data_IF_440580983329
#
_entry.id   IF_440580983329
#
_cell.length_a   1.000
_cell.length_b   1.000
_cell.length_c   1.000
_cell.angle_alpha   90.00
_cell.angle_beta   90.00
_cell.angle_gamma   90.00
#
_symmetry.space_group_name_H-M   'P 1'
#
loop_
_entity.id
_entity.type
_entity.pdbx_description
1 polymer ?
#
# COMPACT_ATOMS: atom_id res chain seq x y z
N UNK A 1 10.47 12.74 -7.31
CA UNK A 1 9.62 11.46 -7.65
C UNK A 1 8.89 11.72 -9.17
N UNK A 2 8.67 10.48 -9.82
CA UNK A 2 7.85 11.02 -11.01
C UNK A 2 6.50 11.22 -11.08
N UNK A 3 6.02 12.70 -11.49
CA UNK A 3 4.59 12.85 -11.02
C UNK A 3 3.70 12.18 -11.47
N UNK A 4 3.47 11.24 -11.86
CA UNK A 4 2.77 10.23 -12.19
C UNK A 4 2.23 9.35 -11.61
N UNK A 5 3.51 8.23 -10.95
CA UNK A 5 3.04 7.67 -9.76
C UNK A 5 2.24 8.12 -8.58
N UNK A 6 2.27 9.43 -8.14
CA UNK A 6 1.89 10.04 -6.99
C UNK A 6 0.64 10.23 -7.44
N UNK A 7 0.17 10.92 -8.41
CA UNK A 7 -1.12 11.38 -8.86
C UNK A 7 -2.06 10.00 -9.20
N UNK A 8 -1.28 9.39 -9.78
CA UNK A 8 -1.78 7.49 -10.23
C UNK A 8 -2.51 7.05 -8.75
N UNK A 9 -1.62 7.24 -7.42
CA UNK A 9 -2.18 6.46 -6.00
C UNK A 9 -3.12 7.70 -5.66
N UNK A 10 -3.39 8.92 -5.93
CA UNK A 10 -4.50 10.02 -5.37
C UNK A 10 -5.55 9.77 -5.92
N UNK A 11 -5.20 9.60 -7.48
CA UNK A 11 -6.63 9.51 -8.17
C UNK A 11 -7.37 7.99 -7.78
N UNK A 12 -6.14 7.04 -8.05
CA UNK A 12 -7.14 5.48 -7.29
C UNK A 12 -7.12 5.75 -5.99
N UNK A 13 -7.08 6.18 -5.42
CA UNK A 13 -7.14 6.19 -3.95
C UNK A 13 -8.50 6.99 -3.79
N UNK A 14 -8.63 8.15 -4.44
CA UNK A 14 -10.42 8.58 -4.59
C UNK A 14 -11.32 7.76 -4.71
N UNK A 15 -10.80 6.67 -5.59
CA UNK A 15 -12.37 5.88 -5.77
C UNK A 15 -12.36 4.80 -4.65
N UNK A 16 -11.59 4.62 -3.77
CA UNK A 16 -11.78 3.94 -2.78
C UNK A 16 -13.53 4.38 -2.10
N UNK A 17 -14.62 3.72 -2.09
CA UNK A 17 -15.20 3.28 -1.02
C UNK A 17 -15.19 3.17 0.05
N UNK A 18 -16.46 3.30 1.36
CA UNK A 18 -16.69 1.99 1.89
C UNK A 18 -16.97 0.93 1.70
N UNK A 19 -17.66 0.46 0.70
CA UNK A 19 -17.79 -0.67 0.51
C UNK A 19 -16.73 -1.47 -0.19
N UNK A 20 -15.81 -0.50 -0.82
CA UNK A 20 -14.71 -1.17 -1.33
C UNK A 20 -13.67 -2.05 -0.21
N UNK A 21 -13.18 -0.72 1.31
CA UNK A 21 -13.05 -0.78 1.91
C UNK A 21 -13.30 -2.13 3.30
N UNK A 22 -14.72 -1.95 2.77
CA UNK A 22 -14.99 -3.26 3.85
C UNK A 22 -14.90 -4.98 3.02
N UNK A 23 -14.84 -4.65 1.89
CA UNK A 23 -14.32 -5.65 0.83
C UNK A 23 -13.17 -6.09 0.95
N UNK A 24 -12.09 -4.99 0.86
CA UNK A 24 -10.59 -5.49 0.79
C UNK A 24 -9.92 -5.69 2.25
N UNK A 25 -10.74 -5.61 3.37
CA UNK A 25 -10.82 -6.71 4.54
C UNK A 25 -10.51 -8.28 4.22
N UNK A 26 -11.25 -8.76 3.36
CA UNK A 26 -11.29 -10.25 3.12
C UNK A 26 -9.98 -10.54 2.19
N UNK A 27 -9.44 -10.08 1.36
CA UNK A 27 -7.95 -9.79 0.89
C UNK A 27 -7.24 -9.68 1.36
N UNK A 28 -7.07 -8.90 2.61
CA UNK A 28 -5.77 -9.11 3.66
C UNK A 28 -4.76 -10.07 3.62
N UNK A 29 -5.55 -11.50 3.95
CA UNK A 29 -4.75 -12.68 3.88
C UNK A 29 -3.99 -13.32 3.03
N UNK A 30 -4.46 -12.68 1.49
CA UNK A 30 -3.60 -13.22 0.67
C UNK A 30 -2.86 -12.61 0.46
N UNK A 31 -3.22 -10.72 0.79
CA UNK A 31 -1.61 -10.00 0.93
C UNK A 31 -0.47 -10.85 1.37
N UNK A 32 -0.69 -10.42 2.89
CA UNK A 32 0.44 -11.44 3.00
C UNK A 32 1.06 -12.36 3.39
N UNK A 33 0.46 -13.67 2.68
CA UNK A 33 0.71 -14.36 1.81
C UNK A 33 1.64 -13.84 0.64
N UNK A 34 1.03 -13.03 -0.67
CA UNK A 34 2.01 -12.41 -1.32
C UNK A 34 2.99 -11.64 -1.07
N UNK A 35 3.02 -10.86 -0.21
CA UNK A 35 4.20 -10.28 0.57
C UNK A 35 5.37 -11.27 0.71
N UNK A 36 4.82 -12.54 0.88
CA UNK A 36 6.08 -13.37 1.95
C UNK A 36 6.51 -14.27 0.51
N UNK A 37 6.28 -13.94 -1.05
CA UNK A 37 6.96 -14.41 -1.87
C UNK A 37 7.44 -13.14 -3.14
N UNK A 38 7.21 -12.15 -2.78
CA UNK A 38 7.71 -10.99 -3.44
C UNK A 38 9.40 -11.00 -2.74
N UNK A 39 10.27 -12.14 -2.61
CA UNK A 39 11.60 -11.91 -3.09
C UNK A 39 12.11 -11.86 -4.20
N UNK A 40 12.56 -10.92 -4.90
CA UNK A 40 13.77 -10.59 -5.67
C UNK A 40 14.39 -9.45 -5.42
N UNK A 41 15.77 -9.83 -5.57
CA UNK A 41 16.60 -8.76 -5.63
C UNK A 41 17.33 -7.61 -6.60
N UNK A 42 15.97 -7.57 -7.14
CA UNK A 42 16.18 -6.16 -7.88
C UNK A 42 15.19 -5.36 -7.41
N UNK A 43 14.41 -5.24 -6.17
CA UNK A 43 13.34 -5.08 -5.67
C UNK A 43 13.18 -5.28 -4.33
N UNK A 44 14.45 -5.43 -3.56
CA UNK A 44 15.05 -5.94 -1.83
C UNK A 44 13.22 -5.56 -1.00
N UNK A 45 12.82 -4.12 -1.59
CA UNK A 45 12.03 -3.14 -0.44
C UNK A 45 10.60 -3.77 -0.48
N UNK A 46 9.98 -4.09 -1.82
CA UNK A 46 9.14 -4.47 -2.30
C UNK A 46 8.39 -5.70 -0.90
N UNK A 47 8.76 -6.66 -0.63
CA UNK A 47 8.19 -7.27 0.47
C UNK A 47 7.99 -6.54 1.61
N UNK A 48 8.87 -5.48 2.07
CA UNK A 48 8.06 -5.00 3.09
C UNK A 48 7.76 -3.99 3.03
N UNK A 49 7.43 -3.33 2.18
CA UNK A 49 6.32 -2.41 1.77
C UNK A 49 5.27 -3.05 1.87
N UNK A 50 4.88 -4.30 1.12
CA UNK A 50 3.51 -4.80 1.26
C UNK A 50 3.20 -5.02 2.48
N UNK A 51 3.94 -5.99 3.16
CA UNK A 51 3.77 -6.14 4.64
C UNK A 51 3.56 -5.03 5.53
N UNK A 52 4.27 -3.82 5.41
CA UNK A 52 3.83 -3.06 6.24
C UNK A 52 2.17 -1.97 6.05
N UNK A 53 2.43 -1.74 4.32
CA UNK A 53 0.97 -1.41 3.96
C UNK A 53 0.26 -1.96 4.62
N UNK A 54 -0.24 -3.51 4.03
CA UNK A 54 -0.92 -4.52 4.52
C UNK A 54 -1.33 -4.49 6.24
N UNK A 55 -0.07 -4.56 6.80
CA UNK A 55 -0.34 -4.34 7.99
C UNK A 55 -1.28 -2.46 8.73
N UNK A 56 -0.68 -1.90 8.30
CA UNK A 56 -1.36 -0.39 8.42
C UNK A 56 -3.01 -0.67 7.80
N UNK A 57 -3.04 -1.26 6.31
CA UNK A 57 -4.56 -1.42 6.51
C UNK A 57 -5.25 -2.02 7.49
N UNK A 58 -5.08 -3.18 8.20
CA UNK A 58 -5.49 -4.24 8.64
C UNK A 58 -5.98 -3.07 10.03
N UNK A 59 -5.06 -3.08 10.90
CA UNK A 59 -5.11 -2.22 12.11
C UNK A 59 -6.16 -0.95 11.94
N UNK A 60 -6.01 -0.02 10.50
CA UNK A 60 -6.82 1.25 10.86
C UNK A 60 -8.39 0.74 10.23
N UNK A 61 -8.43 -0.49 9.53
CA UNK A 61 -9.63 -1.11 8.97
C UNK A 61 -10.71 -1.70 10.06
N UNK A 62 -9.71 -2.33 10.79
CA UNK A 62 -10.09 -2.98 12.54
C UNK A 62 -10.25 -2.23 13.51
N UNK A 63 -10.07 -1.04 13.68
CA UNK A 63 -10.25 -0.05 14.38
C UNK A 63 -8.92 -0.08 15.41
N UNK A 64 -7.97 -0.78 15.48
CA UNK A 64 -7.30 -1.05 16.48
C UNK A 64 -6.20 0.07 16.45
N UNK A 65 -6.14 0.56 15.46
CA UNK A 65 -4.93 2.06 15.19
C UNK A 65 -5.79 3.38 14.06
N UNK A 66 -5.66 4.05 15.23
CA UNK A 66 -6.58 5.82 14.63
C UNK A 66 -5.44 6.27 14.17
N UNK A 67 -6.30 6.00 12.82
CA UNK A 67 -5.38 7.10 11.42
C UNK A 67 -5.16 8.19 11.90
N UNK A 68 -4.45 9.19 11.73
CA UNK A 68 -4.71 10.59 11.34
C UNK A 68 -4.93 11.55 10.09
N UNK A 69 -4.82 10.22 9.13
CA UNK A 69 -4.97 10.64 7.55
C UNK A 69 -5.51 9.21 7.22
N UNK A 70 -7.09 9.95 6.55
CA UNK A 70 -7.98 9.27 6.02
C UNK A 70 -7.60 9.45 4.87
N UNK A 71 -6.54 10.03 3.97
CA UNK A 71 -6.55 9.88 2.16
C UNK A 71 -4.97 8.62 2.66
N UNK A 72 -4.38 8.15 3.81
CA UNK A 72 -3.69 7.40 3.61
C UNK A 72 -3.68 6.00 3.22
N UNK A 73 -5.61 5.91 4.36
CA UNK A 73 -5.96 4.74 4.07
C UNK A 73 -6.39 4.24 2.97
N UNK A 74 -7.05 5.26 2.34
CA UNK A 74 -7.78 5.06 0.86
C UNK A 74 -6.82 4.56 -0.26
N UNK A 75 -5.45 5.12 -0.59
CA UNK A 75 -4.58 4.75 -1.18
C UNK A 75 -3.63 4.06 -0.86
N UNK A 76 -3.65 3.68 0.56
CA UNK A 76 -2.95 2.27 0.77
C UNK A 76 -4.17 1.20 0.35
N UNK A 77 -5.31 1.24 0.45
CA UNK A 77 -6.38 0.26 -0.31
C UNK A 77 -6.14 0.17 -1.66
N UNK A 78 -6.08 1.24 -2.46
CA UNK A 78 -5.92 1.06 -3.95
C UNK A 78 -4.54 0.34 -4.44
N UNK A 79 -4.13 0.74 -3.43
CA UNK A 79 -2.57 0.34 -3.54
C UNK A 79 -1.57 -1.12 -3.37
N UNK A 80 -2.47 -1.70 -2.67
CA UNK A 80 -2.50 -3.00 -2.00
C UNK A 80 -3.67 -3.62 -3.18
N UNK A 81 -4.72 -3.58 -3.55
CA UNK A 81 -5.60 -3.61 -4.72
C UNK A 81 -4.86 -3.91 -5.92
N UNK A 82 -3.95 -2.65 -6.74
CA UNK A 82 -3.21 -2.54 -7.31
C UNK A 82 -2.05 -3.82 -7.61
N UNK A 83 -1.54 -4.22 -6.13
CA UNK A 83 -0.42 -5.17 -5.82
C UNK A 83 -1.54 -6.42 -6.34
N UNK A 84 -2.51 -6.78 -5.81
CA UNK A 84 -3.20 -8.29 -5.55
C UNK A 84 -3.45 -8.21 -7.20
N UNK A 85 -3.23 -8.05 -8.06
CA UNK A 85 -4.25 -7.81 -9.43
C UNK A 85 -5.94 -7.88 -9.25
N UNK A 86 -6.15 -7.35 -8.43
CA UNK A 86 -7.70 -7.03 -7.73
C UNK A 86 -9.00 -6.34 -8.91
N UNK A 87 -9.34 -7.09 -9.83
CA UNK A 87 -10.04 -6.60 -10.82
C UNK A 87 -11.16 -5.79 -10.14
N UNK A 88 -11.71 -6.12 -9.27
CA UNK A 88 -12.87 -5.05 -8.57
C UNK A 88 -12.68 -3.67 -8.09
N UNK A 89 -10.85 -3.62 -7.92
CA UNK A 89 -10.42 -2.62 -7.59
C UNK A 89 -9.57 -1.76 -8.52
N UNK A 90 -9.49 -2.48 -10.11
CA UNK A 90 -8.07 -1.91 -10.81
C UNK A 90 -9.36 -2.12 -11.89
N UNK A 91 -9.20 -0.82 -12.44
CA UNK A 91 -10.11 -0.59 -13.86
C UNK A 91 -9.08 -1.43 -15.21
N UNK A 92 -9.74 -1.80 -15.78
CA UNK A 92 -9.21 -2.63 -16.84
C UNK A 92 -7.89 -2.04 -17.94
N UNK A 93 -8.17 -0.83 -17.77
CA UNK A 93 -6.96 -0.17 -18.65
C UNK A 93 -5.65 0.39 -18.33
N UNK A 94 -5.16 -0.29 -16.92
CA UNK A 94 -4.04 0.45 -16.26
C UNK A 94 -3.03 -0.63 -16.95
N UNK A 95 -1.72 0.44 -17.79
CA UNK A 95 -0.63 -0.57 -17.75
C UNK A 95 0.27 -0.65 -17.02
N UNK A 96 0.93 -1.57 -16.65
CA UNK A 96 1.68 -1.96 -15.72
C UNK A 96 1.54 -3.15 -14.79
N UNK A 97 2.94 -3.95 -15.45
CA UNK A 97 2.51 -5.56 -15.03
C UNK A 97 3.71 -6.15 -14.43
N UNK A 98 4.42 -6.04 -13.47
CA UNK A 98 5.88 -6.37 -12.91
C UNK A 98 5.95 -5.55 -11.74
N UNK A 99 7.26 -6.05 -11.10
CA UNK A 99 7.78 -5.90 -9.65
C UNK A 99 7.97 -4.53 -9.62
N UNK A 100 8.29 -3.66 -10.41
CA UNK A 100 8.92 -2.52 -10.94
C UNK A 100 7.82 -1.47 -10.38
N UNK A 101 6.90 -1.20 -11.09
CA UNK A 101 5.21 -0.86 -11.33
C UNK A 101 4.61 -0.65 -9.42
N UNK A 102 4.55 -2.14 -9.49
CA UNK A 102 4.34 -2.84 -7.75
C UNK A 102 5.07 -1.84 -6.61
N UNK A 103 6.27 -2.27 -6.76
CA UNK A 103 7.42 -1.48 -5.87
C UNK A 103 7.08 0.35 -5.99
N UNK A 104 7.24 0.93 -7.30
CA UNK A 104 6.60 2.11 -7.47
C UNK A 104 5.63 2.85 -7.06
N UNK A 105 4.42 2.24 -6.88
CA UNK A 105 3.15 2.66 -6.16
C UNK A 105 2.95 2.46 -4.81
N UNK A 106 3.30 1.40 -4.43
CA UNK A 106 3.87 0.88 -3.33
C UNK A 106 4.37 2.01 -2.61
N UNK A 107 5.69 2.49 -2.96
CA UNK A 107 6.67 3.25 -2.81
C UNK A 107 5.84 5.20 -2.46
N UNK A 108 4.78 4.98 -3.78
CA UNK A 108 4.14 6.70 -4.02
C UNK A 108 3.59 6.59 -2.90
N UNK A 109 2.85 6.03 -2.44
CA UNK A 109 1.75 5.87 -0.70
C UNK A 109 2.48 6.60 0.13
N UNK A 110 3.77 5.70 0.24
CA UNK A 110 4.45 5.32 1.61
C UNK A 110 5.17 6.81 1.17
N UNK A 111 5.54 7.69 0.64
CA UNK A 111 6.66 8.84 0.77
C UNK A 111 5.26 10.10 0.36
N UNK A 112 3.95 10.14 0.20
CA UNK A 112 2.97 10.73 0.26
C UNK A 112 2.80 11.32 1.59
N UNK A 113 2.40 9.22 2.62
CA UNK A 113 1.66 9.98 3.48
C UNK A 113 3.13 9.79 4.49
N UNK A 114 4.38 10.11 4.47
CA UNK A 114 5.06 9.81 5.72
C UNK A 114 4.85 10.02 6.98
N UNK A 115 4.45 11.16 6.99
CA UNK A 115 3.99 11.41 8.67
C UNK A 115 3.15 10.58 9.48
N UNK A 116 2.09 10.17 9.06
CA UNK A 116 0.99 9.33 9.32
C UNK A 116 1.73 7.66 9.66
N UNK A 117 2.49 7.19 8.18
CA UNK A 117 3.21 6.19 8.36
C UNK A 117 4.75 6.12 9.29
N UNK A 118 5.12 6.76 9.50
CA UNK A 118 5.97 7.25 10.79
C UNK A 118 5.73 6.89 11.98
N UNK A 119 4.67 7.64 12.08
CA UNK A 119 3.64 7.50 13.24
C UNK A 119 3.17 5.93 13.53
N UNK A 120 2.36 5.67 12.79
CA UNK A 120 2.23 4.04 13.07
C UNK A 120 3.56 3.40 13.11
N UNK A 121 4.67 3.66 12.33
CA UNK A 121 6.18 2.77 12.44
C UNK A 121 6.35 3.02 14.11
N UNK A 122 6.39 4.28 14.65
CA UNK A 122 6.62 4.74 15.92
C UNK A 122 5.89 3.78 17.23
N UNK A 123 4.40 3.82 16.25
CA UNK A 123 3.26 3.17 17.44
C UNK A 123 3.76 2.03 17.63
N UNK A 124 4.18 1.02 16.57
CA UNK A 124 4.16 -0.37 17.03
C UNK A 124 6.02 -0.53 17.10
N UNK A 125 6.61 0.18 17.04
CA UNK A 125 8.13 -0.02 17.02
C UNK A 125 9.36 -0.57 15.87
N UNK A 126 8.22 -0.32 14.40
CA UNK A 126 8.67 -0.91 13.49
C UNK A 126 9.90 0.10 12.73
N UNK A 127 10.96 -0.60 12.39
CA UNK A 127 11.79 0.64 11.12
C UNK A 127 11.40 0.83 9.79
N UNK A 128 10.92 2.01 9.64
CA UNK A 128 10.21 2.92 8.78
C UNK A 128 11.12 2.98 7.85
N UNK A 129 12.71 3.02 8.14
CA UNK A 129 13.53 3.76 7.08
C UNK A 129 14.04 2.03 5.86
N UNK A 130 13.54 1.14 6.65
CA UNK A 130 13.63 -0.46 5.81
C UNK A 130 12.81 -0.51 4.68
N UNK A 131 11.49 0.39 5.29
CA UNK A 131 9.95 0.17 3.87
C UNK A 131 10.51 0.85 2.99
N UNK A 132 10.88 2.10 3.73
CA UNK A 132 11.35 3.72 2.28
C UNK A 132 12.49 2.93 1.25
N UNK A 133 13.20 2.75 1.89
CA UNK A 133 14.50 2.10 1.34
C UNK A 133 14.89 3.08 0.32
N UNK A 134 15.76 4.27 0.51
CA UNK A 134 16.08 5.18 -0.48
C UNK A 134 17.85 4.36 -1.09
N UNK A 135 17.37 4.44 -2.27
CA UNK A 135 18.21 3.78 -3.30
C UNK A 135 19.77 3.78 -3.10
#
# INVERSE_FOLDING_TARGET
MSSSFHEFVLRGGQTVTAGRMNAFRRQIPFLKVKAETLNSPDFPHLAEQARFLSRYAEDVLDGVYQSGDLQAITETVFALGYLLNDVDIIPDNIPGKGLADDSAVLRAVLLSHEEEFQGFARHYGLDYAKVTGNP
#
